data_IF_660462080647
#
_entry.id   IF_660462080647
#
_cell.length_a   1.000
_cell.length_b   1.000
_cell.length_c   1.000
_cell.angle_alpha   90.00
_cell.angle_beta   90.00
_cell.angle_gamma   90.00
#
_symmetry.space_group_name_H-M   'P 1'
#
loop_
_entity.id
_entity.type
_entity.pdbx_description
1 polymer ?
#
# COMPACT_ATOMS: atom_id res chain seq x y z
N UNK A 1 30.63 3.22 18.34
CA UNK A 1 30.54 1.53 17.83
C UNK A 1 29.72 1.27 16.34
N UNK A 2 30.65 1.00 15.36
CA UNK A 2 29.63 1.50 14.06
C UNK A 2 28.72 0.34 14.27
N UNK A 3 27.46 0.82 13.49
CA UNK A 3 26.33 0.38 13.02
C UNK A 3 26.10 -0.55 12.28
N UNK A 4 26.61 -1.86 12.48
CA UNK A 4 26.57 -3.43 11.99
C UNK A 4 25.41 -3.15 11.83
N UNK A 5 24.91 -2.96 9.95
CA UNK A 5 23.71 -3.61 9.32
C UNK A 5 23.49 -4.79 9.73
N UNK A 6 22.55 -5.55 10.20
CA UNK A 6 22.43 -6.56 10.54
C UNK A 6 22.33 -7.84 9.39
N UNK A 7 23.64 -8.17 9.14
CA UNK A 7 23.29 -8.99 8.08
C UNK A 7 22.50 -10.29 7.67
N UNK A 8 21.44 -10.01 8.96
CA UNK A 8 20.96 -11.20 8.91
C UNK A 8 19.40 -10.70 8.27
N UNK A 9 19.33 -9.51 8.28
CA UNK A 9 17.99 -8.48 7.95
C UNK A 9 18.41 -8.57 6.09
N UNK A 10 19.62 -8.57 5.62
CA UNK A 10 19.51 -8.46 4.22
C UNK A 10 19.94 -9.90 3.18
N UNK A 11 19.99 -10.98 4.60
CA UNK A 11 19.96 -12.61 4.03
C UNK A 11 18.11 -13.17 3.89
N UNK A 12 17.32 -12.12 4.70
CA UNK A 12 16.02 -12.55 4.73
C UNK A 12 15.83 -11.93 3.58
N UNK A 13 16.34 -10.49 3.36
CA UNK A 13 15.71 -9.76 2.23
C UNK A 13 15.82 -10.62 0.92
N UNK A 14 16.82 -11.13 0.84
CA UNK A 14 17.50 -11.54 -0.40
C UNK A 14 16.62 -12.68 -0.84
N UNK A 15 16.47 -13.66 0.47
CA UNK A 15 16.06 -15.29 0.59
C UNK A 15 13.99 -14.57 0.31
N UNK A 16 13.58 -13.37 0.80
CA UNK A 16 11.78 -13.66 0.82
C UNK A 16 11.12 -13.80 -0.39
N UNK A 17 11.73 -14.08 -1.61
CA UNK A 17 10.98 -14.52 -2.52
C UNK A 17 10.82 -15.85 -2.70
N UNK A 18 12.07 -16.87 -2.63
CA UNK A 18 12.71 -17.78 -2.92
C UNK A 18 12.57 -18.80 -1.95
N UNK A 19 12.77 -18.36 -0.66
CA UNK A 19 13.01 -19.35 0.09
C UNK A 19 12.40 -19.11 1.41
N UNK A 20 11.68 -19.18 1.93
CA UNK A 20 10.80 -18.94 3.48
C UNK A 20 11.12 -19.32 4.49
N UNK A 21 12.14 -20.66 4.36
CA UNK A 21 12.57 -21.00 5.45
C UNK A 21 13.93 -20.35 5.88
N UNK A 22 14.66 -20.23 4.94
CA UNK A 22 16.16 -19.22 4.82
C UNK A 22 15.27 -17.70 5.56
N UNK A 23 14.62 -17.35 4.89
CA UNK A 23 14.07 -15.98 5.24
C UNK A 23 13.39 -15.56 6.91
N UNK A 24 12.69 -17.21 7.32
CA UNK A 24 12.37 -17.04 8.76
C UNK A 24 13.72 -17.47 9.96
N UNK A 25 14.66 -17.81 9.45
CA UNK A 25 15.69 -18.19 10.23
C UNK A 25 16.33 -17.06 10.06
N UNK A 26 16.43 -16.21 9.13
CA UNK A 26 17.38 -14.87 9.42
C UNK A 26 16.48 -13.71 9.73
N UNK A 27 15.42 -13.82 9.98
CA UNK A 27 14.51 -13.01 10.61
C UNK A 27 14.49 -13.08 12.23
N UNK A 28 14.76 -14.76 12.68
CA UNK A 28 14.79 -14.70 14.01
C UNK A 28 15.84 -14.46 14.58
N UNK A 29 17.41 -14.76 13.61
CA UNK A 29 18.32 -14.40 13.93
C UNK A 29 18.41 -12.52 14.02
N UNK A 30 18.33 -12.17 13.11
CA UNK A 30 18.23 -10.77 12.99
C UNK A 30 17.40 -9.80 14.45
N UNK A 31 15.85 -10.46 14.90
CA UNK A 31 15.38 -9.91 15.79
C UNK A 31 15.94 -10.39 17.24
N UNK A 32 16.97 -11.69 17.12
CA UNK A 32 17.74 -12.25 18.43
C UNK A 32 18.47 -11.13 18.69
N UNK A 33 19.46 -10.63 17.81
CA UNK A 33 20.17 -9.08 17.97
C UNK A 33 19.55 -7.96 18.15
N UNK A 34 18.32 -7.35 17.77
CA UNK A 34 17.78 -6.23 18.14
C UNK A 34 16.18 -6.65 17.48
N UNK A 35 15.43 -6.89 18.42
CA UNK A 35 14.05 -7.29 18.25
C UNK A 35 13.42 -5.57 18.44
N UNK A 36 13.72 -4.42 18.17
CA UNK A 36 13.38 -3.59 17.77
C UNK A 36 14.04 -2.58 15.96
N UNK A 37 14.40 -3.45 15.50
CA UNK A 37 14.75 -3.61 13.77
C UNK A 37 14.03 -3.58 12.88
N UNK A 38 13.30 -1.97 12.81
CA UNK A 38 11.84 -1.91 12.10
C UNK A 38 11.84 -2.43 10.67
N UNK A 39 13.46 -3.02 9.79
CA UNK A 39 13.39 -3.16 8.55
C UNK A 39 12.85 -4.85 9.16
N UNK A 40 14.00 -5.57 10.10
CA UNK A 40 13.20 -6.95 10.29
C UNK A 40 11.63 -7.15 10.90
N UNK A 41 11.03 -6.23 11.73
CA UNK A 41 9.86 -6.33 12.07
C UNK A 41 8.83 -5.93 10.54
N UNK A 42 9.56 -5.48 9.80
CA UNK A 42 8.51 -5.03 8.33
C UNK A 42 8.43 -6.10 7.54
N UNK A 43 9.51 -6.72 7.21
CA UNK A 43 9.50 -7.96 6.45
C UNK A 43 8.88 -9.29 7.30
N UNK A 44 9.16 -9.21 8.51
CA UNK A 44 8.30 -10.40 8.80
C UNK A 44 6.77 -10.12 8.97
N UNK A 45 6.12 -9.17 9.30
CA UNK A 45 4.66 -8.23 8.87
C UNK A 45 4.87 -8.96 7.45
N UNK A 46 5.56 -8.65 6.54
CA UNK A 46 5.30 -9.35 4.72
C UNK A 46 5.34 -10.72 5.18
N UNK A 47 5.97 -11.52 5.34
CA UNK A 47 5.97 -12.70 5.29
C UNK A 47 4.45 -13.02 5.89
N UNK A 48 4.07 -12.54 6.93
CA UNK A 48 2.38 -12.59 7.47
C UNK A 48 1.40 -12.68 6.62
N UNK A 49 1.59 -11.43 6.15
CA UNK A 49 0.47 -11.21 4.92
C UNK A 49 0.69 -11.77 3.56
N UNK A 50 2.21 -11.82 3.12
CA UNK A 50 1.94 -11.94 1.75
C UNK A 50 1.93 -13.38 1.22
N UNK A 51 2.76 -14.01 2.43
CA UNK A 51 3.09 -15.81 2.15
C UNK A 51 2.42 -16.46 3.27
N UNK A 52 1.30 -15.71 4.76
CA UNK A 52 0.84 -16.61 5.22
C UNK A 52 -0.55 -16.41 5.29
N UNK A 53 -1.10 -14.93 4.73
CA UNK A 53 -2.37 -15.06 4.36
C UNK A 53 -3.09 -14.53 6.07
N UNK A 54 -2.04 -14.33 7.09
CA UNK A 54 -2.05 -13.81 8.46
C UNK A 54 -2.35 -12.44 8.75
N UNK A 55 -3.41 -11.71 8.33
CA UNK A 55 -3.31 -9.99 8.54
C UNK A 55 -3.19 -9.39 9.56
N UNK A 56 -4.04 -10.16 10.75
CA UNK A 56 -3.95 -9.77 11.79
C UNK A 56 -2.75 -9.64 12.96
N UNK A 57 -2.07 -10.64 12.76
CA UNK A 57 -0.76 -10.93 13.00
C UNK A 57 0.29 -9.75 12.16
N UNK A 58 0.12 -9.52 10.73
CA UNK A 58 0.93 -8.84 9.94
C UNK A 58 0.87 -7.49 10.46
N UNK A 59 -0.42 -7.14 10.58
CA UNK A 59 -0.63 -5.85 11.16
C UNK A 59 0.11 -5.57 12.64
N UNK A 60 -0.42 -6.05 13.61
CA UNK A 60 0.84 -6.42 14.64
C UNK A 60 1.98 -5.95 14.34
N UNK A 61 2.84 -6.48 13.35
CA UNK A 61 4.45 -6.25 13.12
C UNK A 61 4.50 -4.78 12.93
N UNK A 62 3.18 -4.73 11.81
CA UNK A 62 3.84 -3.24 11.34
C UNK A 62 3.26 -2.09 12.14
N UNK A 63 2.39 -2.39 13.04
CA UNK A 63 2.08 -1.59 14.55
C UNK A 63 3.38 -1.10 15.14
N UNK A 64 4.19 -2.44 15.69
CA UNK A 64 5.26 -2.22 16.37
C UNK A 64 6.47 -1.15 15.79
N UNK A 65 6.82 -2.00 14.36
CA UNK A 65 7.76 -1.00 13.86
C UNK A 65 7.36 0.21 13.95
N UNK A 66 6.26 0.59 13.22
CA UNK A 66 6.04 2.10 13.14
C UNK A 66 5.86 3.09 14.69
N UNK A 67 5.64 1.90 16.22
CA UNK A 67 5.65 2.42 17.60
C UNK A 67 7.42 2.66 17.66
N UNK A 68 8.32 2.09 17.18
CA UNK A 68 9.35 2.37 17.52
C UNK A 68 9.79 3.46 16.36
N UNK A 69 10.05 3.52 15.42
CA UNK A 69 9.91 4.56 14.65
C UNK A 69 8.86 4.93 13.30
N UNK A 70 8.40 6.11 13.75
CA UNK A 70 7.33 6.78 13.00
C UNK A 70 7.74 7.29 11.57
N UNK A 71 9.04 7.19 11.45
CA UNK A 71 9.68 7.71 10.09
C UNK A 71 10.37 6.12 9.63
N UNK A 72 9.50 5.06 9.80
CA UNK A 72 10.10 3.90 8.96
C UNK A 72 9.26 3.68 8.05
N UNK A 73 9.37 4.51 6.88
CA UNK A 73 8.79 4.66 5.71
C UNK A 73 8.59 2.76 5.03
N UNK A 74 9.52 2.24 4.99
CA UNK A 74 9.34 1.09 4.44
C UNK A 74 8.28 -0.04 4.94
N UNK A 75 7.28 0.28 6.22
CA UNK A 75 6.77 0.06 7.14
C UNK A 75 5.02 0.57 6.15
N UNK A 76 5.14 1.46 5.24
CA UNK A 76 3.61 2.32 5.14
C UNK A 76 3.32 1.72 4.53
N UNK A 77 3.40 1.37 3.33
CA UNK A 77 3.08 1.16 1.74
C UNK A 77 2.42 -0.48 2.29
N UNK A 78 3.14 -1.25 2.84
CA UNK A 78 2.78 -2.87 3.32
C UNK A 78 1.97 -2.64 4.60
N UNK A 79 2.12 -1.65 5.11
CA UNK A 79 0.69 -1.54 6.60
C UNK A 79 -0.65 -0.81 5.45
N UNK A 80 -0.55 -0.23 4.29
CA UNK A 80 -1.83 0.08 4.15
C UNK A 80 -1.99 -1.22 3.26
N UNK A 81 -1.84 -1.79 2.47
CA UNK A 81 -1.71 -3.04 1.78
C UNK A 81 -2.40 -3.64 2.58
N UNK A 82 -2.20 -3.96 3.53
CA UNK A 82 -2.79 -5.34 4.69
C UNK A 82 -3.85 -4.72 5.28
N UNK A 83 -4.12 -3.60 5.16
CA UNK A 83 -5.32 -3.03 6.19
C UNK A 83 -6.59 -3.50 4.56
N UNK A 84 -6.13 -2.86 3.52
CA UNK A 84 -6.53 -2.93 2.10
C UNK A 84 -7.49 -4.41 2.02
N UNK A 85 -6.61 -5.63 2.74
CA UNK A 85 -6.81 -6.65 2.05
C UNK A 85 -7.14 -7.52 2.95
N UNK A 86 -7.51 -6.65 4.23
CA UNK A 86 -8.52 -7.07 5.55
C UNK A 86 -9.50 -6.43 5.58
N UNK A 87 -9.68 -5.69 4.74
CA UNK A 87 -11.14 -4.48 4.19
C UNK A 87 -11.23 -3.99 5.74
N UNK A 88 -9.80 -3.42 6.22
CA UNK A 88 -10.16 -1.96 7.49
C UNK A 88 -10.06 -0.73 6.85
N UNK A 89 -10.82 -0.33 6.19
CA UNK A 89 -11.31 0.50 5.21
C UNK A 89 -10.98 2.37 6.36
N UNK A 90 -11.54 2.02 7.44
CA UNK A 90 -11.10 3.07 8.26
C UNK A 90 -10.05 3.34 8.64
N UNK A 91 -9.48 2.74 9.11
CA UNK A 91 -7.92 2.69 9.50
C UNK A 91 -7.11 2.82 8.05
N UNK A 92 -7.39 2.28 7.17
CA UNK A 92 -6.60 2.95 5.96
C UNK A 92 -6.61 4.06 5.89
N UNK A 93 -7.78 4.72 5.77
CA UNK A 93 -8.08 5.87 5.88
C UNK A 93 -7.32 6.72 6.69
N UNK A 94 -7.75 6.57 8.09
CA UNK A 94 -7.11 7.47 8.75
C UNK A 94 -5.26 7.45 9.46
N UNK A 95 -4.91 5.90 8.84
CA UNK A 95 -3.71 6.01 8.56
C UNK A 95 -2.61 6.78 7.35
N UNK A 96 -3.45 6.80 6.28
CA UNK A 96 -3.17 7.68 5.03
C UNK A 96 -3.23 9.49 5.22
N UNK A 97 -3.93 9.63 6.16
CA UNK A 97 -4.58 10.93 6.75
C UNK A 97 -3.63 11.71 7.19
N UNK A 98 -2.64 10.69 8.46
CA UNK A 98 -2.16 10.80 9.29
C UNK A 98 -0.31 10.68 8.29
N UNK A 99 -0.32 10.04 7.62
CA UNK A 99 1.15 9.60 7.04
C UNK A 99 1.06 11.10 5.60
N UNK A 100 0.49 11.41 5.52
CA UNK A 100 0.12 12.72 4.65
C UNK A 100 0.63 14.13 4.94
N UNK A 101 0.67 13.95 6.73
CA UNK A 101 1.13 14.89 7.16
C UNK A 101 2.55 14.67 7.67
N UNK A 102 3.10 13.65 7.46
CA UNK A 102 4.72 13.07 8.01
C UNK A 102 5.42 13.51 6.82
N UNK A 103 6.86 14.64 7.30
CA UNK A 103 7.31 15.19 6.47
C UNK A 103 8.81 13.88 5.94
N UNK A 104 9.10 13.70 4.85
CA UNK A 104 9.55 13.00 3.83
C UNK A 104 8.83 11.31 3.22
N UNK A 105 7.14 11.29 4.00
CA UNK A 105 6.76 10.22 3.06
C UNK A 105 6.40 10.60 1.82
N UNK A 106 6.98 9.30 1.30
CA UNK A 106 6.35 9.62 -0.35
C UNK A 106 4.62 9.95 -0.83
N UNK A 107 4.16 11.07 -0.74
CA UNK A 107 2.98 11.90 -0.98
C UNK A 107 2.16 10.48 -2.28
N UNK A 108 3.15 10.36 -3.14
CA UNK A 108 2.51 10.03 -4.59
C UNK A 108 2.14 8.09 -4.38
N UNK A 109 2.37 7.82 -3.32
CA UNK A 109 2.14 6.30 -3.06
C UNK A 109 1.20 6.39 -1.87
N UNK A 110 1.03 7.69 -1.10
CA UNK A 110 -0.26 7.86 -0.02
C UNK A 110 -1.37 8.02 -1.30
N UNK A 111 -1.24 9.03 -2.00
CA UNK A 111 -2.35 9.06 -2.58
C UNK A 111 -3.04 8.06 -3.35
N UNK A 112 -2.03 7.06 -4.09
CA UNK A 112 -2.27 6.22 -5.01
C UNK A 112 -3.15 5.21 -4.48
N UNK A 113 -2.68 4.93 -3.12
CA UNK A 113 -4.17 4.01 -1.91
C UNK A 113 -4.69 4.61 -1.49
N UNK A 114 -4.86 5.93 -1.43
CA UNK A 114 -6.47 6.22 -1.28
C UNK A 114 -7.05 6.33 -2.29
N UNK A 115 -6.86 6.70 -3.82
CA UNK A 115 -7.44 6.21 -4.76
C UNK A 115 -7.98 4.49 -4.36
N UNK A 116 -6.78 3.66 -4.10
CA UNK A 116 -7.41 2.11 -4.29
C UNK A 116 -8.21 1.92 -3.09
N UNK A 117 -8.34 2.58 -2.30
CA UNK A 117 -9.38 2.26 -1.15
C UNK A 117 -11.07 2.73 -1.59
N UNK A 118 -10.50 4.00 -2.27
CA UNK A 118 -11.70 4.88 -2.72
C UNK A 118 -12.19 3.90 -4.19
N UNK A 119 -11.66 3.15 -4.75
CA UNK A 119 -11.90 2.31 -5.66
C UNK A 119 -12.63 1.05 -5.04
N UNK A 120 -12.20 0.03 -4.25
CA UNK A 120 -12.60 -0.97 -3.22
C UNK A 120 -14.00 -0.46 -3.13
N UNK A 121 -14.30 0.93 -2.41
CA UNK A 121 -15.85 0.78 -2.20
C UNK A 121 -16.58 1.65 -2.89
N UNK A 122 -16.21 1.22 -4.45
CA UNK A 122 -16.97 1.62 -5.72
C UNK A 122 -17.02 2.98 -5.66
N UNK A 123 -16.27 4.10 -5.06
CA UNK A 123 -16.28 5.68 -5.27
C UNK A 123 -15.88 6.29 -6.20
N UNK A 124 -15.89 5.35 -7.28
CA UNK A 124 -14.36 5.70 -8.45
C UNK A 124 -14.88 7.47 -8.85
N UNK A 125 -15.31 8.01 -8.97
CA UNK A 125 -15.31 9.16 -9.00
C UNK A 125 -14.27 9.90 -8.14
N UNK A 126 -14.58 10.05 -6.81
CA UNK A 126 -13.01 9.76 -5.76
C UNK A 126 -11.83 9.57 -5.94
N UNK A 127 -11.75 8.20 -5.98
CA UNK A 127 -10.74 7.23 -6.98
C UNK A 127 -9.85 8.09 -7.76
N UNK A 128 -10.79 8.87 -9.07
CA UNK A 128 -10.20 9.51 -9.53
C UNK A 128 -9.63 11.00 -9.79
N UNK A 129 -10.39 11.41 -8.24
CA UNK A 129 -9.55 12.55 -8.17
C UNK A 129 -8.11 12.53 -7.38
N UNK A 130 -7.99 11.52 -6.60
CA UNK A 130 -6.90 10.68 -5.97
C UNK A 130 -6.13 10.18 -6.73
N UNK A 131 -6.42 10.01 -7.66
CA UNK A 131 -5.39 9.24 -8.98
C UNK A 131 -4.63 10.62 -9.78
N UNK A 132 -5.63 11.82 -9.96
CA UNK A 132 -4.65 13.28 -10.05
C UNK A 132 -3.57 14.17 -9.12
N UNK A 133 -3.87 13.84 -7.65
CA UNK A 133 -2.87 13.90 -7.19
C UNK A 133 -1.87 12.92 -6.92
N UNK A 134 -1.75 12.21 -7.08
CA UNK A 134 -1.15 10.66 -6.77
C UNK A 134 -0.13 11.04 -8.37
N UNK A 135 -1.07 11.44 -9.32
CA UNK A 135 0.68 12.00 -10.29
C UNK A 135 0.93 13.64 -10.18
N UNK A 136 0.23 14.33 -9.50
CA UNK A 136 0.76 15.50 -9.28
C UNK A 136 2.49 15.40 -8.35
N UNK A 137 2.37 14.93 -7.74
CA UNK A 137 3.32 14.15 -6.54
C UNK A 137 4.38 13.05 -7.03
N UNK A 138 4.45 12.61 -8.26
CA UNK A 138 4.89 11.84 -8.98
C UNK A 138 6.13 12.59 -9.70
N UNK A 139 7.30 12.16 -9.81
CA UNK A 139 8.39 12.77 -10.09
C UNK A 139 9.21 11.64 -11.06
N UNK A 140 8.72 10.51 -11.25
CA UNK A 140 9.53 9.83 -12.11
C UNK A 140 8.59 9.10 -12.58
N UNK A 141 8.95 8.17 -14.51
CA UNK A 141 8.18 8.27 -15.28
C UNK A 141 7.58 6.80 -15.23
N UNK A 142 8.19 5.51 -14.47
CA UNK A 142 7.84 4.37 -13.94
C UNK A 142 6.47 4.31 -13.67
N UNK A 143 6.73 5.19 -12.00
CA UNK A 143 5.58 5.36 -11.48
C UNK A 143 4.47 6.23 -11.71
N UNK A 144 4.88 6.92 -12.76
CA UNK A 144 3.68 7.82 -13.70
C UNK A 144 2.75 6.90 -14.15
N UNK A 145 3.58 5.75 -15.22
CA UNK A 145 3.04 5.16 -15.92
C UNK A 145 1.97 3.87 -15.53
N UNK A 146 2.36 3.84 -14.31
CA UNK A 146 1.68 2.85 -13.22
C UNK A 146 0.36 3.53 -12.48
N UNK A 147 0.62 4.18 -12.22
CA UNK A 147 -0.85 5.69 -12.12
C UNK A 147 -1.74 5.80 -12.93
N UNK A 148 -1.07 5.46 -14.22
CA UNK A 148 -2.03 5.93 -15.81
C UNK A 148 -2.75 4.43 -15.77
N UNK A 149 -2.19 2.98 -15.77
CA UNK A 149 -2.77 1.92 -15.44
C UNK A 149 -3.77 1.83 -14.28
N UNK A 150 -3.84 2.30 -13.29
CA UNK A 150 -4.39 2.42 -12.25
C UNK A 150 -5.72 3.21 -12.83
N UNK A 151 -5.47 4.27 -13.51
CA UNK A 151 -6.69 5.13 -13.89
C UNK A 151 -7.26 4.32 -14.41
N UNK A 152 -6.64 3.87 -15.76
CA UNK A 152 -7.85 3.22 -16.73
C UNK A 152 -8.64 2.03 -16.20
N UNK A 153 -8.26 1.13 -15.60
CA UNK A 153 -8.46 0.05 -14.24
C UNK A 153 -9.71 0.94 -13.86
N UNK A 154 -9.67 2.18 -13.12
CA UNK A 154 -10.72 2.87 -12.59
C UNK A 154 -12.18 3.15 -12.98
N UNK A 155 -11.31 3.52 -14.27
CA UNK A 155 -12.48 4.13 -15.41
C UNK A 155 -13.42 2.60 -15.68
N UNK A 156 -12.56 1.93 -16.33
CA UNK A 156 -13.24 0.68 -16.77
C UNK A 156 -14.48 0.07 -16.12
N UNK A 157 -14.41 0.03 -14.53
CA UNK A 157 -15.24 -0.42 -13.43
C UNK A 157 -16.51 0.56 -13.36
N UNK A 158 -16.24 1.89 -13.85
CA UNK A 158 -17.41 2.78 -13.80
C UNK A 158 -18.79 2.52 -14.57
N UNK A 159 -19.82 2.46 -14.30
CA UNK A 159 -21.16 2.61 -14.49
C UNK A 159 -20.96 3.46 -15.76
N UNK A 160 -21.77 2.48 -16.84
CA UNK A 160 -21.44 3.46 -18.03
C UNK A 160 -22.92 3.94 -18.43
N UNK A 161 -22.94 5.20 -18.55
CA UNK A 161 -24.11 6.00 -18.58
C UNK A 161 -25.30 5.58 -19.58
N UNK A 162 -26.25 5.30 -19.00
CA UNK A 162 -27.84 4.86 -19.76
C UNK A 162 -27.27 6.37 -21.04
N UNK A 163 -26.97 5.66 -22.34
CA UNK A 163 -27.86 7.32 -23.09
C UNK A 163 -29.20 7.05 -22.91
N UNK A 164 -29.86 8.57 -22.26
CA UNK A 164 -30.82 8.86 -22.70
C UNK A 164 -31.28 8.73 -24.07
N UNK A 165 -32.14 7.87 -25.54
CA UNK A 165 -32.54 8.22 -26.55
C UNK A 165 -33.37 9.47 -26.33
N UNK A 166 -33.27 10.61 -26.81
CA UNK A 166 -33.95 11.00 -27.10
C UNK A 166 -35.13 10.68 -27.78
N UNK A 167 -36.13 10.73 -27.85
CA UNK A 167 -37.34 9.93 -28.55
C UNK A 167 -37.65 10.94 -29.66
N UNK A 168 -37.17 10.67 -30.96
CA UNK A 168 -37.80 11.63 -31.92
C UNK A 168 -38.86 11.83 -32.20
N UNK A 169 -39.35 12.71 -31.69
CA UNK A 169 -40.80 13.11 -31.97
C UNK A 169 -40.95 12.82 -33.39
N UNK A 170 -41.96 12.23 -33.65
CA UNK A 170 -42.49 11.84 -35.25
C UNK A 170 -43.11 13.18 -35.43
N UNK A 171 -42.89 14.24 -36.28
CA UNK A 171 -43.43 15.45 -36.78
C UNK A 171 -44.80 14.56 -37.48
N UNK A 172 -46.00 14.39 -37.82
CA UNK A 172 -47.06 14.42 -38.52
C UNK A 172 -46.59 15.56 -39.39
N UNK A 173 -47.03 14.46 -40.42
CA UNK A 173 -47.81 15.19 -41.81
C UNK A 173 -48.47 14.29 -42.36
#
# INVERSE_FOLDING_TARGET
>A
MGSYINNYVFKAIESFDYDLESTMEALNYALSYDDKDTMALTLLGRVYAEKLYKYNEAIGYYKEALAININAFEVYEHYINVLLWNEDYEEVSTFIDFALTVKGSDKAILYLKKAVLKEQIKEYKIALTFIKLAKEYAYNSGFINTINEEKERIKGKMPKKKKYEKSKKSNKK
#
